data_IF_387310803030
#
_entry.id   IF_387310803030
#
_cell.length_a   1.000
_cell.length_b   1.000
_cell.length_c   1.000
_cell.angle_alpha   90.00
_cell.angle_beta   90.00
_cell.angle_gamma   90.00
#
_symmetry.space_group_name_H-M   'P 1'
#
loop_
_entity.id
_entity.type
_entity.pdbx_description
1 polymer ?
#
# COMPACT_ATOMS: atom_id res chain seq x y z
N UNK A 1 -58.84 47.22 -27.35
CA UNK A 1 -58.34 48.02 -27.87
C UNK A 1 -56.38 47.77 -27.62
N UNK A 2 -55.95 47.73 -28.69
CA UNK A 2 -54.60 48.21 -29.40
C UNK A 2 -53.36 48.35 -27.92
N UNK A 3 -52.50 47.70 -28.19
CA UNK A 3 -50.80 48.01 -29.14
C UNK A 3 -50.42 48.15 -27.87
N UNK A 4 -48.97 47.83 -28.11
CA UNK A 4 -47.52 47.79 -29.73
C UNK A 4 -46.55 46.96 -28.38
N UNK A 5 -46.39 45.83 -29.11
CA UNK A 5 -44.76 46.33 -29.67
C UNK A 5 -43.62 47.19 -29.34
N UNK A 6 -42.64 46.07 -28.22
CA UNK A 6 -41.58 46.80 -28.32
C UNK A 6 -40.27 45.56 -28.14
N UNK A 7 -39.60 45.37 -29.07
CA UNK A 7 -38.14 44.65 -29.63
C UNK A 7 -37.82 44.00 -28.28
N UNK A 8 -36.84 42.76 -28.32
CA UNK A 8 -36.30 42.52 -29.59
C UNK A 8 -34.40 43.21 -29.25
N UNK A 9 -34.09 43.07 -28.10
CA UNK A 9 -32.46 43.30 -27.81
C UNK A 9 -32.10 42.61 -26.31
N UNK A 10 -31.98 41.57 -26.16
CA UNK A 10 -30.77 41.10 -25.25
C UNK A 10 -30.19 40.04 -25.75
N UNK A 11 -29.76 39.54 -27.27
CA UNK A 11 -29.02 38.54 -27.76
C UNK A 11 -27.63 39.04 -27.94
N UNK A 12 -27.07 40.50 -27.29
CA UNK A 12 -25.73 40.42 -27.45
C UNK A 12 -25.06 41.15 -26.48
N UNK A 13 -25.12 40.13 -25.68
CA UNK A 13 -23.62 40.46 -24.74
C UNK A 13 -23.56 39.18 -23.52
N UNK A 14 -23.10 38.38 -23.72
CA UNK A 14 -23.13 36.63 -22.89
C UNK A 14 -22.12 36.56 -23.70
N UNK A 15 -21.22 36.89 -25.06
CA UNK A 15 -20.51 36.17 -26.13
C UNK A 15 -18.94 36.16 -25.69
N UNK A 16 -18.85 37.02 -24.46
CA UNK A 16 -17.45 37.83 -24.50
C UNK A 16 -17.18 37.89 -23.04
N UNK A 17 -17.12 36.46 -22.13
CA UNK A 17 -16.74 36.07 -21.02
C UNK A 17 -16.18 34.38 -21.41
N UNK A 18 -16.62 33.90 -22.40
CA UNK A 18 -15.83 32.47 -22.50
C UNK A 18 -14.09 33.02 -23.25
N UNK A 19 -13.64 33.52 -22.74
CA UNK A 19 -12.13 33.57 -23.16
C UNK A 19 -11.78 32.09 -22.59
N UNK A 20 -12.07 30.68 -23.27
CA UNK A 20 -11.30 29.76 -23.17
C UNK A 20 -10.24 30.26 -23.03
N UNK A 21 -9.12 30.12 -21.92
CA UNK A 21 -7.98 30.48 -21.78
C UNK A 21 -7.23 28.24 -22.47
N UNK A 22 -6.76 28.72 -23.84
CA UNK A 22 -6.31 27.56 -24.15
C UNK A 22 -5.36 27.58 -22.86
N UNK A 23 -5.53 26.31 -21.95
CA UNK A 23 -4.85 26.09 -21.03
C UNK A 23 -4.39 24.69 -22.36
N UNK A 24 -2.70 24.92 -21.95
CA UNK A 24 -2.05 23.73 -22.66
C UNK A 24 -1.99 23.26 -21.56
N UNK A 25 -2.35 22.01 -21.11
CA UNK A 25 -2.53 20.59 -19.82
C UNK A 25 -0.88 20.22 -19.94
N UNK A 26 -0.29 20.58 -20.77
CA UNK A 26 1.17 20.37 -21.47
C UNK A 26 2.31 20.55 -20.64
N UNK A 27 1.83 21.80 -20.27
CA UNK A 27 2.38 23.33 -19.37
C UNK A 27 2.54 23.17 -18.13
N UNK A 28 1.59 22.03 -17.60
CA UNK A 28 2.15 21.70 -16.34
C UNK A 28 1.94 20.48 -15.84
N UNK A 29 2.52 19.31 -16.71
CA UNK A 29 2.71 18.31 -16.41
C UNK A 29 4.12 18.06 -15.94
N UNK A 30 3.64 17.40 -14.18
CA UNK A 30 4.74 17.31 -13.20
C UNK A 30 6.15 16.39 -14.46
N UNK A 31 7.24 17.33 -13.97
CA UNK A 31 8.22 16.49 -14.92
C UNK A 31 9.33 15.55 -14.49
N UNK A 32 8.99 14.30 -14.09
CA UNK A 32 9.08 12.67 -13.32
C UNK A 32 10.88 12.73 -13.71
N UNK A 33 11.73 13.15 -14.93
CA UNK A 33 12.79 13.10 -14.93
C UNK A 33 13.96 12.91 -13.92
N UNK A 34 13.51 14.14 -13.00
CA UNK A 34 14.11 14.10 -11.55
C UNK A 34 13.82 13.47 -10.50
N UNK A 35 12.47 12.90 -10.73
CA UNK A 35 11.84 11.57 -9.84
C UNK A 35 12.89 10.53 -8.98
N UNK A 36 13.21 10.44 -8.00
CA UNK A 36 14.11 9.58 -7.29
C UNK A 36 13.82 8.02 -7.74
N UNK A 37 15.42 7.27 -8.47
CA UNK A 37 15.17 6.13 -8.79
C UNK A 37 14.27 5.15 -8.06
N UNK A 38 14.63 5.53 -6.50
CA UNK A 38 13.69 4.40 -5.83
C UNK A 38 12.51 4.79 -5.33
N UNK A 39 11.05 4.09 -5.26
CA UNK A 39 10.01 4.86 -4.44
C UNK A 39 9.67 4.04 -3.32
N UNK A 40 8.93 4.56 -2.29
CA UNK A 40 8.48 3.48 -1.36
C UNK A 40 7.28 3.88 -0.46
N UNK A 41 6.25 3.16 -0.42
CA UNK A 41 4.50 3.42 -0.14
C UNK A 41 4.84 2.68 1.18
N UNK A 42 3.64 3.22 2.11
CA UNK A 42 3.29 2.65 3.45
C UNK A 42 1.80 2.40 3.51
N UNK A 43 1.35 1.24 3.50
CA UNK A 43 0.21 0.10 3.37
C UNK A 43 -0.42 0.11 4.67
N UNK A 44 0.66 0.04 5.72
CA UNK A 44 0.44 -0.36 7.08
C UNK A 44 -0.93 0.30 7.83
N UNK A 45 -1.42 -0.36 8.86
CA UNK A 45 -3.12 0.37 9.38
C UNK A 45 -2.38 1.72 10.05
N UNK A 46 -3.48 2.59 10.52
CA UNK A 46 -3.15 3.81 11.26
C UNK A 46 -3.08 3.58 12.84
N UNK A 47 -2.07 4.29 13.01
CA UNK A 47 -1.42 4.22 14.72
C UNK A 47 -0.26 2.51 14.82
N UNK A 48 -0.08 1.91 13.97
CA UNK A 48 0.08 0.83 13.97
C UNK A 48 1.92 0.96 13.93
N UNK A 49 2.86 -0.02 14.90
CA UNK A 49 3.99 -0.01 15.40
C UNK A 49 4.51 -0.99 14.16
N UNK A 50 3.81 -1.83 13.37
CA UNK A 50 4.59 -2.85 13.00
C UNK A 50 3.54 -1.71 11.34
N UNK A 51 4.86 -1.34 10.94
CA UNK A 51 4.93 -0.64 9.21
C UNK A 51 5.58 -1.59 7.79
N UNK A 52 4.21 -1.83 7.23
CA UNK A 52 4.26 -2.72 6.08
C UNK A 52 4.81 -1.31 4.98
N UNK A 53 5.65 -1.75 4.35
CA UNK A 53 6.38 -0.83 3.27
C UNK A 53 6.27 -1.20 2.04
N UNK A 54 5.95 -0.72 0.67
CA UNK A 54 6.07 -1.08 -0.32
C UNK A 54 7.09 -0.89 -1.45
N UNK A 55 7.86 -1.03 -2.31
CA UNK A 55 8.73 -0.21 -3.18
C UNK A 55 7.60 -0.37 -4.57
N UNK A 56 8.68 0.75 -5.48
CA UNK A 56 7.95 0.53 -6.97
C UNK A 56 7.77 -0.57 -7.84
N UNK A 57 8.41 -1.59 -7.37
CA UNK A 57 8.23 -2.94 -8.08
C UNK A 57 7.17 -3.69 -7.14
N UNK A 58 6.57 -3.33 -6.40
CA UNK A 58 5.53 -3.99 -5.44
C UNK A 58 6.43 -5.40 -4.71
N UNK A 59 7.48 -5.16 -3.98
CA UNK A 59 7.69 -6.19 -3.06
C UNK A 59 7.53 -5.08 -1.91
N UNK A 60 7.12 -5.96 -0.81
CA UNK A 60 7.38 -5.89 0.07
C UNK A 60 7.94 -6.11 1.62
N UNK A 61 8.52 -5.06 2.06
CA UNK A 61 9.31 -4.77 3.27
C UNK A 61 9.11 -5.05 4.78
N UNK A 62 9.43 -5.27 5.41
CA UNK A 62 9.21 -5.58 6.69
C UNK A 62 10.95 -5.28 8.29
N UNK A 63 10.62 -4.90 8.71
CA UNK A 63 11.65 -4.61 10.02
C UNK A 63 12.58 -4.33 9.63
N UNK A 64 12.78 -2.79 9.38
CA UNK A 64 13.78 -1.78 8.91
C UNK A 64 14.23 -2.25 9.98
N UNK A 65 15.74 -2.38 10.05
CA UNK A 65 16.30 -2.25 11.08
C UNK A 65 17.59 -0.74 11.09
N UNK A 66 18.68 -0.33 10.03
CA UNK A 66 19.50 0.34 10.34
C UNK A 66 20.06 0.48 8.68
N UNK A 67 20.83 1.55 8.41
CA UNK A 67 21.33 1.60 7.34
C UNK A 67 20.42 2.75 6.04
N UNK A 68 21.20 2.79 5.04
CA UNK A 68 20.15 3.55 3.92
C UNK A 68 18.77 2.95 4.26
N UNK A 69 17.56 3.70 2.89
CA UNK A 69 16.27 3.48 3.02
C UNK A 69 15.98 3.17 2.63
N UNK A 70 16.54 1.64 2.51
CA UNK A 70 16.61 0.28 1.76
C UNK A 70 16.75 -0.53 3.44
N UNK A 71 17.26 -0.42 4.63
CA UNK A 71 17.83 -1.30 4.96
C UNK A 71 16.54 -2.19 6.03
N UNK A 72 16.05 -3.26 5.04
CA UNK A 72 15.04 -3.94 5.47
C UNK A 72 15.47 -5.54 6.26
N UNK A 73 15.20 -5.63 6.97
CA UNK A 73 15.25 -7.58 6.97
C UNK A 73 14.68 -8.60 6.29
N UNK A 74 13.65 -8.26 5.81
CA UNK A 74 12.30 -8.73 5.12
C UNK A 74 12.00 -8.09 3.98
N UNK A 75 12.03 -9.16 2.50
CA UNK A 75 11.64 -8.81 1.20
C UNK A 75 11.27 -10.28 0.94
N UNK A 76 9.55 -9.44 0.58
CA UNK A 76 8.36 -10.51 0.29
C UNK A 76 8.03 -10.11 -1.56
N UNK A 77 8.19 -11.06 -2.56
CA UNK A 77 7.46 -10.28 -3.99
C UNK A 77 6.93 -11.72 -4.39
N UNK A 78 5.79 -10.77 -5.48
CA UNK A 78 5.36 -12.09 -6.44
C UNK A 78 5.73 -11.64 -7.62
N UNK A 79 6.41 -12.56 -8.45
CA UNK A 79 6.26 -12.25 -9.80
C UNK A 79 6.45 -13.31 -10.71
N UNK A 80 7.01 -14.01 -12.20
CA UNK A 80 6.68 -14.12 -13.10
C UNK A 80 8.60 -14.80 -13.06
N UNK A 81 9.72 -14.45 -13.14
CA UNK A 81 11.08 -14.80 -13.41
C UNK A 81 11.80 -14.15 -12.70
N UNK A 82 11.84 -12.31 -12.27
CA UNK A 82 12.44 -11.66 -11.79
C UNK A 82 11.50 -10.78 -10.64
N UNK A 83 12.07 -10.68 -9.41
CA UNK A 83 11.63 -9.12 -8.90
C UNK A 83 12.31 -8.14 -9.78
N UNK A 84 13.15 -7.97 -10.44
CA UNK A 84 13.58 -6.80 -11.47
C UNK A 84 12.99 -6.78 -12.81
N UNK A 85 12.23 -5.59 -12.66
CA UNK A 85 11.00 -5.77 -13.93
C UNK A 85 11.37 -4.35 -14.74
N UNK A 86 11.17 -4.17 -16.10
CA UNK A 86 10.66 -2.82 -16.71
C UNK A 86 9.51 -2.57 -16.71
N UNK A 87 9.18 -1.41 -17.37
CA UNK A 87 7.62 -1.13 -17.75
C UNK A 87 6.57 -1.41 -16.20
N UNK A 88 7.14 -0.93 -15.35
CA UNK A 88 6.10 -1.10 -14.08
C UNK A 88 5.20 0.10 -13.92
N UNK A 89 3.91 0.03 -14.16
CA UNK A 89 3.04 0.65 -13.15
C UNK A 89 2.43 0.49 -11.88
N UNK A 90 2.29 1.44 -11.35
CA UNK A 90 2.08 1.35 -9.79
C UNK A 90 1.41 2.59 -9.72
N UNK A 91 0.39 2.20 -8.60
CA UNK A 91 -0.86 3.48 -8.52
C UNK A 91 -1.68 3.10 -7.03
N UNK A 92 -1.74 4.16 -6.22
CA UNK A 92 -3.18 3.00 -5.18
C UNK A 92 -3.90 3.28 -5.45
N UNK A 93 -5.21 2.31 -4.88
CA UNK A 93 -6.42 2.38 -5.25
C UNK A 93 -7.12 3.88 -5.27
N UNK A 94 -7.04 4.48 -4.25
CA UNK A 94 -6.98 6.27 -4.41
C UNK A 94 -6.26 6.60 -2.75
N UNK A 95 -6.44 7.93 -2.89
CA UNK A 95 -5.56 9.01 -2.34
C UNK A 95 -5.62 8.04 -0.69
N UNK A 96 -6.94 8.07 -0.63
CA UNK A 96 -7.49 7.45 0.99
C UNK A 96 -7.13 6.37 0.87
N UNK A 97 -7.46 5.03 0.36
CA UNK A 97 -7.44 3.88 0.83
C UNK A 97 -5.83 3.60 -0.13
N UNK A 98 -5.13 2.99 0.99
CA UNK A 98 -3.51 2.33 0.84
C UNK A 98 -3.86 0.82 0.18
N UNK A 99 -4.07 0.57 -0.66
CA UNK A 99 -4.39 -0.30 -1.47
C UNK A 99 -3.39 -0.17 -2.79
N UNK A 100 -2.09 -0.67 -2.68
CA UNK A 100 -1.26 -0.23 -3.83
C UNK A 100 -1.10 -1.28 -4.79
N UNK A 101 -1.74 -0.91 -6.16
CA UNK A 101 -1.81 -1.55 -7.73
C UNK A 101 -0.44 -1.21 -8.45
N UNK A 102 0.02 -2.89 -8.50
CA UNK A 102 1.04 -2.80 -9.49
C UNK A 102 1.21 -3.92 -10.70
N UNK A 103 1.68 -3.44 -11.72
CA UNK A 103 1.51 -3.92 -12.82
C UNK A 103 2.62 -3.77 -13.85
N UNK A 104 3.21 -4.83 -14.92
CA UNK A 104 4.21 -5.10 -15.73
C UNK A 104 3.66 -5.82 -16.49
N UNK A 105 4.09 -6.10 -17.94
CA UNK A 105 3.71 -6.89 -19.38
C UNK A 105 5.32 -7.70 -19.21
N UNK A 106 4.70 -8.78 -19.27
CA UNK A 106 6.09 -9.89 -19.78
C UNK A 106 5.67 -10.82 -21.26
N UNK A 107 5.78 -10.33 -22.43
CA UNK A 107 5.59 -10.62 -23.54
C UNK A 107 3.91 -10.53 -23.77
N UNK A 108 3.29 -11.67 -23.52
CA UNK A 108 2.00 -11.85 -23.76
C UNK A 108 1.40 -12.03 -22.02
N UNK A 109 1.74 -11.87 -21.55
CA UNK A 109 1.21 -11.93 -19.96
C UNK A 109 1.20 -10.08 -19.64
N UNK A 110 0.25 -10.07 -18.94
CA UNK A 110 0.01 -8.93 -18.33
C UNK A 110 0.44 -9.52 -16.49
N UNK A 111 1.14 -8.97 -15.43
CA UNK A 111 1.24 -9.08 -14.40
C UNK A 111 0.77 -7.98 -13.73
N UNK A 112 -0.31 -8.44 -12.52
CA UNK A 112 -0.98 -7.35 -11.82
C UNK A 112 -0.69 -7.99 -10.42
N UNK A 113 -0.51 -7.01 -9.53
CA UNK A 113 -0.68 -7.27 -7.92
C UNK A 113 -1.92 -6.14 -7.78
N UNK A 114 -2.24 -6.55 -6.38
CA UNK A 114 -3.17 -5.46 -5.39
C UNK A 114 -2.39 -6.03 -3.87
N UNK A 115 -1.64 -5.38 -3.26
CA UNK A 115 -0.85 -5.07 -1.83
C UNK A 115 -1.64 -4.57 -1.00
N UNK A 116 -1.94 -4.96 0.12
CA UNK A 116 -2.99 -4.15 1.38
C UNK A 116 -2.53 -4.77 2.75
N UNK A 117 -2.51 -3.91 3.63
CA UNK A 117 -3.02 -4.24 4.64
C UNK A 117 -4.81 -4.48 5.23
N UNK A 118 -4.85 -5.96 6.01
CA UNK A 118 -6.22 -6.52 6.01
C UNK A 118 -6.45 -5.18 7.66
N UNK A 119 -7.73 -4.24 6.90
CA UNK A 119 -8.00 -3.40 7.69
C UNK A 119 -9.58 -3.72 8.20
N UNK A 120 -10.19 -3.26 9.08
CA UNK A 120 -8.99 -3.28 10.81
C UNK A 120 -8.68 -4.27 10.81
N UNK A 121 -7.45 -4.22 11.72
CA UNK A 121 -6.73 -5.13 12.08
C UNK A 121 -7.45 -6.71 13.07
N UNK A 122 -7.48 -8.06 12.44
CA UNK A 122 -7.79 -8.70 12.72
C UNK A 122 -6.93 -9.61 14.22
N UNK A 123 -7.77 -9.28 15.46
CA UNK A 123 -8.22 -9.74 17.06
C UNK A 123 -8.49 -11.14 17.42
N UNK A 124 -7.79 -11.65 18.18
CA UNK A 124 -8.86 -12.92 18.52
C UNK A 124 -9.48 -12.11 19.76
N UNK A 125 -8.59 -11.17 20.55
CA UNK A 125 -8.92 -10.19 21.81
C UNK A 125 -8.79 -8.41 21.17
N UNK A 126 -9.68 -7.81 22.02
CA UNK A 126 -9.32 -6.64 21.85
C UNK A 126 -8.12 -5.92 22.61
N UNK A 127 -7.35 -6.47 23.25
CA UNK A 127 -6.32 -6.90 24.48
C UNK A 127 -5.12 -7.25 23.26
N UNK A 128 -5.40 -8.17 22.13
CA UNK A 128 -4.40 -7.84 21.72
C UNK A 128 -2.94 -7.22 21.05
N UNK A 129 -2.25 -7.57 21.41
CA UNK A 129 -0.50 -7.03 20.57
C UNK A 129 0.49 -7.85 20.37
N UNK A 130 1.55 -7.78 19.85
CA UNK A 130 2.40 -8.68 19.71
C UNK A 130 3.93 -7.57 19.82
N UNK A 131 5.30 -8.42 20.46
CA UNK A 131 6.11 -7.98 20.57
C UNK A 131 6.90 -7.66 19.00
N UNK A 132 7.11 -6.37 18.39
CA UNK A 132 7.78 -6.29 17.31
C UNK A 132 9.77 -6.00 17.64
N UNK A 133 10.56 -6.53 16.67
CA UNK A 133 11.87 -6.14 16.56
C UNK A 133 12.42 -4.92 17.68
N UNK A 134 12.88 -5.07 18.19
CA UNK A 134 13.55 -3.49 19.19
C UNK A 134 12.31 -3.44 20.76
N UNK A 135 11.74 -3.99 20.79
CA UNK A 135 10.68 -4.22 22.36
C UNK A 135 9.16 -3.25 21.97
N UNK A 136 9.02 -2.83 20.53
CA UNK A 136 7.95 -2.39 20.24
C UNK A 136 7.00 -3.29 20.53
N UNK A 137 5.70 -2.57 20.56
CA UNK A 137 4.53 -3.81 20.47
C UNK A 137 3.75 -2.69 19.58
N UNK A 138 2.89 -3.53 18.99
CA UNK A 138 1.73 -3.31 17.87
C UNK A 138 0.86 -4.49 17.98
N UNK A 139 -0.21 -4.02 16.89
CA UNK A 139 -1.51 -4.94 16.69
C UNK A 139 -1.14 -6.10 15.70
N UNK A 140 -1.13 -7.47 16.06
CA UNK A 140 -1.11 -8.74 15.37
C UNK A 140 -2.07 -8.16 13.88
N UNK A 141 -1.13 -7.85 12.53
CA UNK A 141 -1.37 -7.73 11.04
C UNK A 141 -1.23 -8.58 10.60
N UNK A 142 -1.80 -8.24 9.73
CA UNK A 142 -2.13 -9.27 7.87
C UNK A 142 -2.20 -8.73 6.75
N UNK A 143 -0.86 -8.70 6.29
CA UNK A 143 -1.21 -7.95 4.88
C UNK A 143 -1.74 -9.43 3.65
N UNK A 144 -1.72 -8.88 2.74
CA UNK A 144 -2.10 -10.02 1.53
C UNK A 144 -1.41 -8.95 0.31
N UNK A 145 -0.91 -10.21 -0.67
CA UNK A 145 -0.66 -9.76 -2.29
C UNK A 145 -1.31 -10.87 -3.18
N UNK A 146 -2.30 -10.08 -3.39
CA UNK A 146 -3.31 -10.69 -4.83
C UNK A 146 -2.83 -10.50 -5.98
N UNK A 147 -2.95 -11.54 -6.90
CA UNK A 147 -1.88 -11.93 -7.86
C UNK A 147 -2.92 -11.85 -9.10
N UNK A 148 -2.90 -10.85 -9.95
CA UNK A 148 -3.88 -11.14 -11.26
C UNK A 148 -2.26 -11.33 -12.55
N UNK A 149 -3.19 -12.83 -13.19
CA UNK A 149 -2.16 -13.08 -14.35
C UNK A 149 -3.17 -13.07 -15.68
N UNK A 150 -3.18 -12.28 -16.93
CA UNK A 150 -3.85 -12.16 -17.81
C UNK A 150 -3.26 -12.40 -18.91
N UNK A 151 -4.07 -13.62 -19.66
CA UNK A 151 -2.99 -13.49 -21.27
C UNK A 151 -3.60 -12.60 -22.43
N UNK A 152 -2.82 -12.09 -22.94
CA UNK A 152 -2.97 -10.73 -23.91
C UNK A 152 -2.98 -11.44 -25.40
N UNK A 153 -2.24 -12.78 -25.47
CA UNK A 153 -2.44 -13.34 -26.82
C UNK A 153 -3.80 -14.07 -27.17
N UNK A 154 -3.50 -14.20 -28.96
CA UNK A 154 -4.77 -15.21 -29.57
C UNK A 154 -4.39 -16.34 -29.18
N UNK A 155 -3.16 -16.91 -28.51
CA UNK A 155 -2.91 -18.25 -28.32
C UNK A 155 -2.79 -18.70 -26.86
N UNK A 156 -3.15 -20.11 -26.38
CA UNK A 156 -2.92 -20.10 -25.05
C UNK A 156 -1.27 -20.64 -24.93
N UNK A 157 -1.28 -19.87 -23.13
CA UNK A 157 0.07 -19.28 -22.67
C UNK A 157 -0.01 -19.85 -21.62
N UNK A 158 0.87 -20.54 -21.40
CA UNK A 158 1.63 -21.06 -20.32
C UNK A 158 2.74 -19.99 -19.43
N UNK A 159 2.24 -20.24 -17.89
CA UNK A 159 2.91 -19.05 -17.14
C UNK A 159 3.77 -20.04 -15.86
N UNK A 160 4.69 -19.62 -15.07
CA UNK A 160 5.07 -20.56 -14.28
C UNK A 160 5.01 -19.31 -12.87
N UNK A 161 3.99 -18.91 -12.01
CA UNK A 161 4.14 -17.58 -11.11
C UNK A 161 5.35 -18.14 -10.37
N UNK A 162 5.98 -17.29 -9.40
CA UNK A 162 7.08 -17.24 -8.65
C UNK A 162 6.27 -16.41 -7.01
N UNK A 163 7.37 -16.84 -6.30
CA UNK A 163 7.39 -15.88 -4.90
C UNK A 163 8.70 -16.16 -4.25
N UNK A 164 9.42 -15.02 -4.31
CA UNK A 164 10.66 -14.65 -3.67
C UNK A 164 10.35 -14.05 -2.53
N UNK A 165 11.11 -14.33 -1.34
CA UNK A 165 11.56 -14.43 -0.30
C UNK A 165 12.76 -14.23 -0.01
N UNK A 166 13.73 -12.71 0.57
CA UNK A 166 14.98 -12.77 0.85
C UNK A 166 14.77 -12.27 2.69
N UNK A 167 15.41 -12.81 3.54
CA UNK A 167 15.41 -12.42 4.56
C UNK A 167 16.53 -12.48 5.22
N UNK A 168 17.62 -11.70 6.24
CA UNK A 168 18.42 -12.23 7.49
C UNK A 168 18.20 -13.13 8.05
N UNK A 169 16.73 -13.37 8.54
CA UNK A 169 16.56 -14.67 9.64
C UNK A 169 16.35 -15.44 8.82
N UNK A 170 16.39 -16.81 9.45
CA UNK A 170 16.03 -18.25 8.62
C UNK A 170 14.71 -18.59 8.15
N UNK A 171 14.48 -18.91 7.35
CA UNK A 171 13.14 -18.96 6.39
C UNK A 171 13.14 -20.51 6.66
N UNK A 172 12.00 -20.62 7.58
CA UNK A 172 11.70 -22.16 7.67
C UNK A 172 10.23 -22.75 6.64
N UNK A 173 10.55 -23.81 6.13
CA UNK A 173 8.82 -24.27 5.38
C UNK A 173 8.22 -25.29 6.73
N UNK A 174 7.24 -25.00 6.61
CA UNK A 174 6.32 -25.72 7.60
C UNK A 174 5.85 -27.14 6.91
N UNK A 175 5.71 -28.41 7.77
CA UNK A 175 5.16 -29.55 6.66
C UNK A 175 4.21 -29.89 6.25
N UNK A 176 3.43 -28.76 5.80
CA UNK A 176 2.14 -28.28 5.03
C UNK A 176 2.73 -28.10 3.46
N UNK A 177 4.11 -27.83 3.86
CA UNK A 177 4.85 -27.29 2.27
C UNK A 177 3.62 -25.82 1.94
N UNK A 178 2.97 -25.27 2.26
CA UNK A 178 2.32 -24.20 2.19
C UNK A 178 2.28 -22.97 3.36
N UNK A 179 2.72 -23.19 4.32
CA UNK A 179 3.39 -21.93 5.56
C UNK A 179 4.96 -22.01 5.44
N UNK A 180 5.42 -20.73 4.69
CA UNK A 180 6.70 -20.11 5.37
C UNK A 180 6.59 -19.80 6.85
N UNK A 181 7.81 -19.84 7.48
CA UNK A 181 7.61 -19.42 8.72
C UNK A 181 9.43 -18.11 8.86
N UNK A 182 9.57 -17.41 9.22
CA UNK A 182 10.58 -16.78 9.53
C UNK A 182 10.24 -15.62 11.03
N UNK A 183 11.62 -15.35 11.95
CA UNK A 183 11.32 -15.08 13.10
C UNK A 183 10.63 -15.04 14.12
N UNK A 184 9.80 -16.29 14.21
CA UNK A 184 8.90 -16.93 14.89
C UNK A 184 8.03 -16.10 15.32
N UNK A 185 7.76 -14.81 14.57
CA UNK A 185 6.14 -13.89 14.22
C UNK A 185 6.11 -13.93 12.76
N UNK A 186 6.36 -14.06 11.79
CA UNK A 186 6.14 -13.38 10.61
C UNK A 186 5.90 -15.49 9.92
N UNK A 187 4.16 -15.54 9.37
CA UNK A 187 3.58 -16.82 8.65
C UNK A 187 3.18 -16.06 7.60
N UNK A 188 3.97 -17.08 6.08
CA UNK A 188 3.49 -16.52 5.02
C UNK A 188 2.41 -18.04 4.55
N UNK A 189 1.24 -17.24 4.34
CA UNK A 189 0.82 -18.56 3.76
C UNK A 189 0.41 -19.03 2.34
N UNK A 190 0.98 -19.60 1.59
CA UNK A 190 0.55 -19.84 0.51
C UNK A 190 -0.39 -20.37 -0.26
N UNK A 191 -0.43 -20.26 -1.77
CA UNK A 191 -2.06 -20.59 -1.95
C UNK A 191 -1.64 -21.92 -2.67
N UNK A 192 -2.65 -22.67 -3.29
CA UNK A 192 -2.19 -23.99 -3.80
C UNK A 192 -1.88 -23.90 -4.86
N UNK A 193 -0.95 -25.62 -5.51
CA UNK A 193 0.14 -25.64 -6.36
C UNK A 193 1.27 -25.28 -6.19
N UNK A 194 1.71 -25.09 -4.99
CA UNK A 194 3.66 -25.07 -4.78
C UNK A 194 4.10 -26.25 -5.41
N UNK A 195 5.10 -26.10 -6.53
CA UNK A 195 5.70 -27.27 -7.09
C UNK A 195 6.70 -27.62 -6.71
N UNK A 196 7.43 -26.32 -6.05
CA UNK A 196 9.11 -26.69 -5.43
C UNK A 196 9.57 -25.41 -4.54
N UNK A 197 10.06 -25.46 -3.72
CA UNK A 197 11.07 -24.36 -2.99
C UNK A 197 12.22 -24.40 -2.57
N UNK A 198 13.13 -23.35 -3.84
CA UNK A 198 14.51 -23.69 -3.59
C UNK A 198 14.85 -22.48 -2.91
N UNK A 199 15.41 -23.04 -1.73
CA UNK A 199 16.53 -22.31 -0.79
C UNK A 199 18.05 -22.26 -0.81
N UNK A 200 18.03 -21.40 -1.10
CA UNK A 200 19.72 -20.79 -0.81
C UNK A 200 20.23 -19.93 0.33
N UNK A 201 21.39 -20.45 1.22
CA UNK A 201 21.86 -19.61 2.43
C UNK A 201 23.10 -18.86 1.64
N UNK A 202 23.29 -17.80 1.57
CA UNK A 202 24.81 -16.84 1.57
C UNK A 202 25.05 -16.15 2.77
N UNK A 203 24.79 -14.83 2.67
CA UNK A 203 25.42 -13.69 4.00
C UNK A 203 23.38 -13.64 4.64
N UNK A 204 22.41 -13.96 3.60
CA UNK A 204 21.29 -13.69 4.30
C UNK A 204 20.57 -15.02 3.60
N UNK A 205 18.98 -15.65 3.87
CA UNK A 205 18.56 -16.29 3.26
C UNK A 205 17.79 -15.94 2.35
N UNK A 206 17.52 -16.88 0.60
CA UNK A 206 16.99 -16.57 -0.42
C UNK A 206 16.12 -17.96 -0.41
N UNK A 207 14.81 -17.27 -0.60
CA UNK A 207 13.65 -18.37 -0.70
C UNK A 207 13.07 -18.46 -2.35
N UNK A 208 12.77 -19.28 -2.96
CA UNK A 208 11.85 -19.37 -4.26
C UNK A 208 10.93 -20.15 -4.13
N UNK A 209 9.71 -19.88 -3.93
CA UNK A 209 8.62 -20.76 -4.57
C UNK A 209 8.16 -20.73 -6.14
N UNK A 210 8.29 -21.89 -6.38
CA UNK A 210 7.85 -21.91 -7.88
C UNK A 210 6.27 -22.86 -7.71
N UNK A 211 5.34 -22.02 -7.84
CA UNK A 211 4.01 -22.23 -8.31
C UNK A 211 3.73 -23.71 -9.66
N UNK A 212 2.68 -24.38 -9.82
CA UNK A 212 2.77 -25.63 -10.98
C UNK A 212 2.45 -24.20 -12.12
N UNK A 213 3.13 -24.61 -13.54
CA UNK A 213 2.35 -24.20 -14.53
C UNK A 213 0.99 -23.65 -14.73
N UNK A 214 0.48 -22.73 -14.63
CA UNK A 214 -0.91 -22.32 -15.41
C UNK A 214 -0.96 -22.42 -17.03
N UNK A 215 -1.81 -23.19 -17.28
CA UNK A 215 -2.21 -22.71 -18.44
C UNK A 215 -3.48 -21.84 -19.25
N UNK A 216 -2.87 -20.46 -19.48
CA UNK A 216 -3.94 -19.78 -19.57
C UNK A 216 -4.58 -19.47 -20.78
N UNK A 217 -5.89 -20.05 -20.84
CA UNK A 217 -6.75 -19.99 -22.94
C UNK A 217 -6.28 -18.12 -23.26
N UNK A 218 -6.05 -18.07 -24.42
CA UNK A 218 -6.88 -17.21 -25.09
C UNK A 218 -7.25 -15.90 -24.86
N UNK A 219 -6.72 -14.61 -23.77
CA UNK A 219 -7.68 -14.06 -23.39
C UNK A 219 -7.98 -14.28 -21.55
N UNK A 220 -7.43 -15.18 -21.45
CA UNK A 220 -7.84 -15.80 -19.93
C UNK A 220 -7.48 -14.79 -18.90
N UNK A 221 -7.88 -14.50 -17.95
CA UNK A 221 -7.46 -14.36 -16.45
C UNK A 221 -7.21 -15.30 -15.42
N UNK A 222 -6.42 -15.27 -14.37
CA UNK A 222 -6.20 -16.22 -13.48
C UNK A 222 -5.70 -15.14 -12.26
N UNK A 223 -5.86 -15.97 -11.39
CA UNK A 223 -5.41 -15.44 -10.17
C UNK A 223 -4.79 -16.30 -8.58
N UNK A 224 -4.00 -15.76 -7.74
CA UNK A 224 -3.15 -15.96 -6.76
C UNK A 224 -3.80 -14.96 -5.77
N UNK A 225 -3.64 -15.89 -4.46
CA UNK A 225 -3.66 -14.79 -3.08
C UNK A 225 -2.19 -15.29 -2.17
N UNK A 226 -1.44 -14.67 -1.76
CA UNK A 226 -0.63 -14.75 -0.55
C UNK A 226 -0.79 -14.11 0.58
N UNK A 227 -0.71 -14.94 1.75
CA UNK A 227 -1.39 -14.07 2.79
C UNK A 227 -0.05 -14.17 4.14
N UNK A 228 0.24 -13.27 4.19
CA UNK A 228 1.85 -12.12 5.67
C UNK A 228 0.65 -12.17 6.61
N UNK A 229 0.72 -13.36 8.02
CA UNK A 229 0.46 -12.81 9.30
C UNK A 229 1.34 -12.65 9.96
N UNK A 230 1.42 -11.47 10.90
CA UNK A 230 2.62 -11.17 11.16
C UNK A 230 2.44 -10.44 12.47
N UNK A 231 3.14 -11.67 13.75
CA UNK A 231 2.98 -11.16 15.04
C UNK A 231 2.59 -12.63 16.15
N UNK A 232 2.91 -13.00 16.86
CA UNK A 232 2.98 -14.03 17.64
C UNK A 232 1.26 -14.46 17.63
N UNK A 233 0.53 -13.04 17.85
CA UNK A 233 -1.17 -13.63 17.80
C UNK A 233 -2.12 -13.11 16.63
N UNK A 234 -1.21 -12.99 15.58
CA UNK A 234 -1.86 -13.29 14.44
C UNK A 234 -2.79 -13.82 14.06
N UNK A 235 -3.97 -13.81 13.81
CA UNK A 235 -4.99 -14.56 12.95
C UNK A 235 -4.36 -15.19 11.84
N UNK A 236 -4.24 -16.67 11.65
CA UNK A 236 -3.86 -16.77 10.80
C UNK A 236 -4.87 -17.16 9.37
N UNK A 237 -4.95 -16.45 8.21
CA UNK A 237 -5.67 -15.85 7.23
C UNK A 237 -5.30 -16.89 5.94
N UNK A 238 -6.75 -17.36 5.71
CA UNK A 238 -6.43 -18.37 4.12
C UNK A 238 -5.62 -17.79 2.85
N UNK A 239 -4.94 -18.38 2.43
CA UNK A 239 -4.33 -17.89 1.18
C UNK A 239 -5.34 -18.31 -0.18
N UNK A 240 -6.34 -18.35 -0.08
CA UNK A 240 -7.66 -17.92 -1.13
C UNK A 240 -7.99 -16.90 -1.69
N UNK A 241 -8.36 -16.82 -3.14
CA UNK A 241 -8.48 -15.35 -3.69
C UNK A 241 -9.95 -15.17 -3.38
N UNK A 242 -10.86 -15.83 -2.87
CA UNK A 242 -11.63 -15.31 -2.61
C UNK A 242 -12.09 -14.65 -1.53
N UNK A 243 -10.85 -15.69 -0.65
CA UNK A 243 -11.08 -14.45 0.73
C UNK A 243 -10.29 -13.33 0.60
N UNK A 244 -8.88 -13.13 0.36
CA UNK A 244 -8.23 -11.88 -0.26
C UNK A 244 -9.26 -10.66 -0.98
N UNK A 245 -10.04 -11.23 -1.93
CA UNK A 245 -10.77 -9.78 -2.30
C UNK A 245 -12.18 -9.72 -1.28
N UNK A 246 -12.20 -10.33 -0.35
CA UNK A 246 -13.17 -10.38 0.97
C UNK A 246 -12.36 -8.83 1.98
N UNK A 247 -11.24 -9.53 2.00
CA UNK A 247 -10.29 -8.87 2.70
C UNK A 247 -10.26 -7.24 1.94
N UNK A 248 -10.01 -7.30 0.56
CA UNK A 248 -9.42 -6.41 -0.02
C UNK A 248 -10.82 -4.77 0.10
N UNK A 249 -11.79 -5.16 0.06
CA UNK A 249 -13.59 -5.01 0.54
C UNK A 249 -13.72 -4.06 1.48
N UNK A 250 -13.45 -5.28 2.40
CA UNK A 250 -13.34 -4.65 3.80
C UNK A 250 -12.48 -3.48 4.26
N UNK A 251 -11.09 -4.05 3.52
CA UNK A 251 -10.03 -2.70 3.62
C UNK A 251 -10.37 -1.37 3.26
N UNK A 252 -11.00 -1.15 1.97
CA UNK A 252 -11.24 -0.57 0.93
C UNK A 252 -12.38 0.36 1.62
N UNK A 253 -13.40 -0.01 2.21
CA UNK A 253 -14.53 0.17 3.41
C UNK A 253 -13.88 1.16 4.71
N UNK A 254 -13.09 0.68 5.54
CA UNK A 254 -12.55 0.76 6.05
C UNK A 254 -11.89 1.85 6.03
N UNK A 255 -10.99 2.23 4.80
CA UNK A 255 -9.94 3.05 4.53
C UNK A 255 -11.39 4.52 4.64
N UNK A 256 -11.84 4.40 3.96
CA UNK A 256 -13.56 4.96 3.20
C UNK A 256 -13.69 5.66 4.24
N UNK A 257 -14.59 4.89 5.21
CA UNK A 257 -15.64 5.33 6.53
C UNK A 257 -14.84 5.68 7.64
N UNK A 258 -13.75 5.78 7.94
CA UNK A 258 -12.41 5.85 9.08
C UNK A 258 -12.11 7.87 9.07
N UNK A 259 -12.95 7.89 10.03
CA UNK A 259 -13.14 8.93 10.67
C UNK A 259 -11.75 10.22 10.55
N UNK A 260 -11.36 10.36 9.43
CA UNK A 260 -9.97 11.07 9.56
C UNK A 260 -10.43 12.89 8.86
N UNK A 261 -9.26 13.51 9.25
CA UNK A 261 -10.01 15.35 8.57
C UNK A 261 -9.88 15.30 7.50
N UNK A 262 -10.13 14.74 6.78
CA UNK A 262 -9.87 15.18 4.80
C UNK A 262 -10.79 16.52 4.59
N UNK A 263 -12.28 16.87 5.39
CA UNK A 263 -13.12 17.55 4.88
C UNK A 263 -12.45 18.58 5.85
N UNK A 264 -11.96 18.49 6.44
CA UNK A 264 -11.43 20.19 7.37
C UNK A 264 -10.85 21.18 6.31
N UNK A 265 -10.45 20.82 5.47
CA UNK A 265 -9.53 21.72 4.18
C UNK A 265 -10.05 20.91 2.89
N UNK A 266 -11.01 22.29 2.57
CA UNK A 266 -11.26 21.91 1.07
C UNK A 266 -10.60 22.20 0.18
N UNK A 267 -10.05 21.63 -1.23
CA UNK A 267 -9.02 22.46 -2.33
C UNK A 267 -10.51 22.12 -3.23
N UNK A 268 -10.65 22.81 -4.13
CA UNK A 268 -11.64 22.47 -5.71
C UNK A 268 -10.92 21.79 -6.59
N UNK A 269 -9.37 22.08 -6.83
CA UNK A 269 -8.96 21.36 -7.63
C UNK A 269 -8.47 19.91 -7.22
N UNK A 270 -8.84 18.46 -7.89
CA UNK A 270 -8.82 17.24 -7.46
C UNK A 270 -7.81 16.62 -7.28
N UNK A 271 -6.64 17.35 -8.25
CA UNK A 271 -5.17 16.41 -8.25
C UNK A 271 -4.60 17.40 -6.76
N UNK A 272 -4.81 18.22 -6.49
CA UNK A 272 -3.93 19.18 -4.75
C UNK A 272 -5.16 18.47 -3.84
N UNK A 273 -6.30 18.21 -3.82
CA UNK A 273 -6.96 17.26 -3.06
C UNK A 273 -6.73 15.96 -2.73
N UNK A 274 -6.20 15.40 -3.86
CA UNK A 274 -5.55 14.11 -3.75
C UNK A 274 -4.51 13.60 -3.06
N UNK A 275 -3.77 14.96 -3.43
CA UNK A 275 -2.15 15.38 -2.85
C UNK A 275 -2.45 15.19 -0.93
N UNK A 276 -3.40 16.31 -0.91
CA UNK A 276 -3.53 16.77 0.61
C UNK A 276 -4.18 15.31 1.48
N UNK A 277 -4.80 14.48 0.63
CA UNK A 277 -5.36 13.02 1.08
C UNK A 277 -4.43 12.17 1.42
N UNK A 278 -3.73 12.10 0.49
CA UNK A 278 -2.25 11.50 0.68
C UNK A 278 -1.35 11.77 1.89
N UNK A 279 -1.38 13.13 1.93
CA UNK A 279 -0.28 13.46 3.31
C UNK A 279 -1.15 13.24 4.36
N UNK A 280 -2.48 13.22 4.71
CA UNK A 280 -3.23 13.40 5.86
C UNK A 280 -3.31 11.55 5.95
N UNK A 281 -3.53 10.59 5.36
CA UNK A 281 -3.69 9.23 5.16
C UNK A 281 -2.11 9.15 5.79
N UNK A 282 -0.80 9.39 5.11
CA UNK A 282 0.23 9.13 5.48
C UNK A 282 0.60 9.51 6.72
N UNK A 283 0.39 10.79 7.60
CA UNK A 283 0.53 11.27 8.88
C UNK A 283 -0.09 10.01 9.84
N UNK A 284 -1.21 9.69 9.69
CA UNK A 284 -2.43 8.30 10.63
C UNK A 284 -1.13 7.38 10.50
N UNK A 285 -0.84 6.46 8.96
CA UNK A 285 -0.04 5.81 9.22
C UNK A 285 0.99 5.40 9.98
N UNK A 286 2.14 6.78 9.53
CA UNK A 286 3.06 6.99 9.98
C UNK A 286 2.91 7.14 11.64
N UNK A 287 2.06 8.06 12.33
CA UNK A 287 1.58 7.78 13.98
C UNK A 287 1.54 6.65 14.40
N UNK A 288 1.64 6.38 15.99
CA UNK A 288 2.16 5.41 16.53
C UNK A 288 1.22 5.93 17.59
N UNK A 289 0.87 4.95 18.62
CA UNK A 289 -0.03 5.07 20.32
C UNK A 289 1.64 4.66 21.36
N UNK A 290 2.08 5.59 22.10
CA UNK A 290 2.86 5.36 22.59
C UNK A 290 2.45 5.97 24.43
N UNK A 291 2.99 5.32 25.47
CA UNK A 291 2.40 4.98 26.74
C UNK A 291 1.15 5.64 26.51
N UNK A 292 0.19 5.32 25.92
CA UNK A 292 -1.57 6.15 25.64
C UNK A 292 -1.80 6.88 24.72
N UNK A 293 -0.68 7.99 24.16
CA UNK A 293 -1.07 9.25 23.62
C UNK A 293 -0.42 9.28 21.98
N UNK A 294 -0.41 9.54 21.06
CA UNK A 294 -0.60 9.81 19.97
C UNK A 294 1.18 10.18 19.76
N UNK A 295 2.41 9.44 19.11
CA UNK A 295 3.05 9.81 18.72
C UNK A 295 3.43 10.12 17.55
N UNK A 296 3.82 11.39 16.76
CA UNK A 296 3.53 11.71 15.17
C UNK A 296 5.04 11.18 14.77
N UNK A 297 5.30 10.33 14.30
CA UNK A 297 6.52 9.87 13.83
C UNK A 297 6.57 10.42 12.32
N UNK A 298 8.07 10.93 12.06
CA UNK A 298 8.34 12.09 10.82
C UNK A 298 8.53 10.69 9.57
N UNK A 299 8.51 9.64 9.96
CA UNK A 299 7.84 8.60 8.79
C UNK A 299 8.38 6.95 9.19
N UNK A 300 8.23 5.88 8.81
CA UNK A 300 8.16 4.89 9.04
C UNK A 300 9.20 3.78 9.16
N UNK A 301 10.34 4.19 8.78
CA UNK A 301 11.85 3.61 8.44
C UNK A 301 12.77 4.38 9.16
N UNK A 302 13.87 4.77 8.49
CA UNK A 302 14.86 5.28 9.44
C UNK A 302 14.80 6.49 9.78
N UNK A 303 13.30 7.13 10.02
CA UNK A 303 13.11 8.66 10.24
C UNK A 303 11.75 7.98 11.13
N UNK A 304 12.04 6.75 11.72
CA UNK A 304 10.84 6.75 12.64
C UNK A 304 11.21 6.61 14.00
N UNK A 305 10.99 8.15 14.20
CA UNK A 305 11.39 9.31 15.59
C UNK A 305 10.87 10.02 15.28
N UNK A 306 9.88 10.92 16.44
CA UNK A 306 9.75 12.10 17.09
C UNK A 306 10.77 12.73 16.99
N UNK A 307 11.12 13.52 16.15
CA UNK A 307 12.11 14.81 16.04
C UNK A 307 11.24 16.17 15.97
N UNK A 308 12.02 17.01 17.52
CA UNK A 308 11.49 18.50 17.63
C UNK A 308 10.74 19.26 17.13
N UNK A 309 11.47 19.30 15.43
CA UNK A 309 11.61 20.14 14.93
C UNK A 309 10.42 19.75 13.86
N UNK A 310 10.50 18.67 13.17
CA UNK A 310 9.80 17.89 12.02
C UNK A 310 8.57 17.47 12.73
N UNK A 311 8.47 17.14 14.14
CA UNK A 311 7.48 16.46 14.87
C UNK A 311 6.26 17.65 14.68
N UNK A 312 6.98 19.32 15.45
CA UNK A 312 6.57 20.78 15.19
C UNK A 312 5.68 20.71 13.80
N UNK A 313 5.76 20.91 13.19
CA UNK A 313 5.74 20.90 11.63
C UNK A 313 4.04 19.70 11.48
N UNK A 314 4.35 18.31 11.83
CA UNK A 314 3.42 17.41 11.91
C UNK A 314 2.61 18.25 12.77
N UNK A 315 2.36 17.87 13.82
CA UNK A 315 1.45 18.85 14.78
C UNK A 315 0.89 20.39 14.25
N UNK A 316 1.64 21.17 13.78
CA UNK A 316 1.18 22.46 13.33
C UNK A 316 -0.26 21.75 12.27
N UNK A 317 0.47 20.73 11.46
CA UNK A 317 -0.53 20.30 9.98
C UNK A 317 -1.56 19.77 10.41
N UNK A 318 -1.54 19.06 11.61
CA UNK A 318 -3.08 18.12 12.49
C UNK A 318 -3.45 19.47 13.19
N UNK A 319 -3.18 21.10 13.64
CA UNK A 319 -4.03 21.95 14.27
C UNK A 319 -4.67 22.51 12.90
N UNK A 320 -4.03 22.89 11.74
CA UNK A 320 -5.04 22.87 10.59
C UNK A 320 -5.99 21.98 10.25
N UNK A 321 -5.70 20.91 10.70
CA UNK A 321 -7.10 19.43 10.04
C UNK A 321 -8.08 19.58 11.25
N UNK A 322 -7.88 20.70 12.32
CA UNK A 322 -8.79 20.98 13.63
C UNK A 322 -8.60 19.27 14.72
N UNK A 323 -7.83 18.95 14.80
CA UNK A 323 -7.43 17.82 15.44
C UNK A 323 -6.90 18.60 17.22
N UNK A 324 -7.21 19.32 17.21
CA UNK A 324 -6.96 20.29 18.74
C UNK A 324 -6.19 18.99 19.94
N UNK A 325 -6.94 17.96 20.51
CA UNK A 325 -6.72 17.45 21.20
C UNK A 325 -5.66 16.45 21.18
N UNK A 326 -5.65 15.48 19.77
CA UNK A 326 -4.49 14.27 19.41
C UNK A 326 -3.14 16.27 19.37
N UNK A 327 -2.89 16.53 18.64
CA UNK A 327 -2.09 17.67 18.72
C UNK A 327 -1.48 17.73 20.20
N UNK A 328 -2.57 18.63 21.09
CA UNK A 328 -2.19 18.72 22.88
C UNK A 328 -1.43 16.85 23.18
N UNK A 329 -2.12 15.95 23.28
CA UNK A 329 -1.55 14.82 23.40
C UNK A 329 -0.12 14.32 22.92
N UNK A 330 0.37 15.01 21.74
CA UNK A 330 1.29 14.81 20.86
C UNK A 330 2.00 15.59 21.82
N UNK A 331 1.92 17.02 21.87
CA UNK A 331 2.65 17.69 22.66
C UNK A 331 3.48 17.04 23.88
N UNK A 332 2.28 16.78 24.96
CA UNK A 332 2.77 15.93 26.19
C UNK A 332 3.50 14.85 26.26
N UNK A 333 3.03 13.88 24.65
CA UNK A 333 4.37 12.82 24.59
C UNK A 333 5.43 13.52 24.29
N UNK A 334 5.83 14.33 23.60
CA UNK A 334 7.47 14.89 23.36
C UNK A 334 8.15 15.53 24.87
#
# INVERSE_FOLDING_TARGET
MKNYLLLLLFVLTAGACARKNEFNEDDYKMDLCFAPPWGQTAICLPDEAQKTIVDDKGSVYYDYHKGPFNGFYIQLAAGLDSIEVSGVSQRLYSARVPVLLTSYQKKDILFSSEIFAVAPALKNSPADSCELPGGIYGYPHNDIILIHLKNLSAKDTSVVPRFFVHSVNPVFINNDKKTLSFDNRIHVSLPDGVKAIHKTKNASYHCIVEFKAMTLKAGEDSSLAIAINIGSKAVQIPSSVAAAVKYKFRAVDFWNTCNFPYDNITVPDSNIRNLLYSCIRNIYQAREIKNGLPAFQVGPTCYRGLWIIDGSFLLEAMTFLGQIKEVRNGIEYM
#
